data_IF_671240988160
#
_entry.id   IF_671240988160
#
_cell.length_a   1.000
_cell.length_b   1.000
_cell.length_c   1.000
_cell.angle_alpha   90.00
_cell.angle_beta   90.00
_cell.angle_gamma   90.00
#
_symmetry.space_group_name_H-M   'P 1'
#
loop_
_entity.id
_entity.type
_entity.pdbx_description
1 polymer ?
#
# COMPACT_ATOMS: atom_id res chain seq x y z
N UNK A 1 -14.94 -30.46 32.47
CA UNK A 1 -15.77 -29.82 31.26
C UNK A 1 -15.07 -28.41 31.05
N UNK A 2 -15.04 -27.78 29.76
CA UNK A 2 -14.94 -26.34 29.91
C UNK A 2 -16.24 -26.16 29.24
N UNK A 3 -17.02 -24.63 30.04
CA UNK A 3 -18.14 -24.40 29.74
C UNK A 3 -18.05 -23.32 28.47
N UNK A 4 -19.31 -23.01 27.88
CA UNK A 4 -19.44 -22.39 26.71
C UNK A 4 -18.86 -20.84 27.54
N UNK A 5 -19.00 -20.05 28.14
CA UNK A 5 -19.01 -18.69 28.60
C UNK A 5 -17.37 -18.89 29.09
N UNK A 6 -16.56 -19.79 29.42
CA UNK A 6 -14.70 -20.52 29.63
C UNK A 6 -14.19 -20.39 28.47
N UNK A 7 -14.63 -20.61 27.79
CA UNK A 7 -14.23 -20.86 26.34
C UNK A 7 -14.31 -19.83 25.60
N UNK A 8 -15.84 -18.62 25.40
CA UNK A 8 -15.59 -17.87 24.67
C UNK A 8 -14.26 -16.48 25.96
N UNK A 9 -14.46 -16.45 27.15
CA UNK A 9 -14.04 -15.86 28.02
C UNK A 9 -12.09 -15.75 27.03
N UNK A 10 -11.93 -17.00 27.32
CA UNK A 10 -10.32 -17.32 27.02
C UNK A 10 -10.30 -17.07 25.27
N UNK A 11 -11.40 -17.27 24.28
CA UNK A 11 -10.90 -16.65 23.22
C UNK A 11 -11.07 -14.97 23.29
N UNK A 12 -11.56 -13.84 24.13
CA UNK A 12 -11.25 -12.77 24.13
C UNK A 12 -9.89 -12.73 24.74
N UNK A 13 -9.07 -13.32 25.89
CA UNK A 13 -8.20 -13.14 26.35
C UNK A 13 -6.91 -13.85 25.55
N UNK A 14 -7.23 -14.18 24.50
CA UNK A 14 -5.86 -14.93 23.51
C UNK A 14 -5.95 -13.57 22.25
N UNK A 15 -7.01 -12.94 21.40
CA UNK A 15 -7.28 -12.01 20.89
C UNK A 15 -6.67 -10.47 21.75
N UNK A 16 -6.80 -10.50 23.03
CA UNK A 16 -5.88 -9.49 23.98
C UNK A 16 -4.83 -9.24 23.07
N UNK A 17 -4.02 -10.60 23.99
CA UNK A 17 -3.26 -10.93 24.13
C UNK A 17 -2.39 -10.20 22.67
N UNK A 18 -2.88 -10.94 21.50
CA UNK A 18 -2.10 -10.67 20.40
C UNK A 18 -2.29 -9.29 20.22
N UNK A 19 -3.24 -8.54 20.01
CA UNK A 19 -3.66 -7.20 19.75
C UNK A 19 -2.63 -5.85 20.51
N UNK A 20 -2.31 -6.53 22.06
CA UNK A 20 -1.51 -5.49 23.17
C UNK A 20 -0.16 -5.94 23.21
N UNK A 21 0.39 -7.06 21.82
CA UNK A 21 1.96 -7.57 22.10
C UNK A 21 2.88 -6.28 21.41
N UNK A 22 3.62 -6.36 22.93
CA UNK A 22 4.09 -5.50 22.07
C UNK A 22 5.29 -5.65 21.08
N UNK A 23 5.51 -4.63 20.22
CA UNK A 23 6.33 -4.67 18.76
C UNK A 23 7.47 -3.81 18.91
N UNK A 24 8.94 -4.64 19.04
CA UNK A 24 10.24 -4.08 18.75
C UNK A 24 10.84 -3.79 17.47
N UNK A 25 11.48 -2.89 17.37
CA UNK A 25 12.36 -3.11 16.53
C UNK A 25 13.56 -3.68 16.11
N UNK A 26 13.96 -3.95 15.24
CA UNK A 26 14.97 -5.02 15.13
C UNK A 26 16.30 -4.02 14.76
N UNK A 27 17.11 -4.45 15.53
CA UNK A 27 18.48 -3.31 15.47
C UNK A 27 19.37 -3.31 14.19
N UNK A 28 19.68 -4.79 13.90
CA UNK A 28 20.21 -5.09 12.76
C UNK A 28 19.32 -4.43 11.50
N UNK A 29 19.91 -3.76 10.42
CA UNK A 29 19.79 -3.13 9.42
C UNK A 29 20.89 -2.65 8.78
N UNK A 30 20.08 -1.77 7.40
CA UNK A 30 20.80 -1.33 6.61
C UNK A 30 21.00 0.09 6.51
N UNK A 31 20.38 0.37 8.03
CA UNK A 31 20.97 2.74 8.65
C UNK A 31 19.50 3.38 7.62
N UNK A 32 19.21 2.73 6.60
CA UNK A 32 18.09 3.40 5.82
C UNK A 32 16.52 3.36 6.86
N UNK A 33 16.05 2.39 6.41
CA UNK A 33 14.90 1.83 7.56
C UNK A 33 15.32 0.99 8.77
N UNK A 34 14.52 0.76 10.25
CA UNK A 34 14.23 0.07 10.43
C UNK A 34 12.77 -0.68 10.61
N UNK A 35 12.87 -2.04 10.43
CA UNK A 35 11.75 -2.87 10.33
C UNK A 35 11.52 -3.50 11.86
N UNK A 36 10.30 -4.25 11.94
CA UNK A 36 9.62 -4.15 13.88
C UNK A 36 9.43 -5.69 13.28
N UNK A 37 9.80 -7.01 14.88
CA UNK A 37 9.81 -8.06 14.81
C UNK A 37 8.45 -8.76 14.31
N UNK A 38 7.40 -8.55 14.51
CA UNK A 38 6.29 -9.03 14.35
C UNK A 38 5.32 -8.06 13.34
N UNK A 39 3.96 -8.35 12.49
CA UNK A 39 3.20 -8.29 11.85
C UNK A 39 2.24 -7.26 12.63
N UNK A 40 2.01 -5.95 12.53
CA UNK A 40 1.07 -5.07 12.63
C UNK A 40 -0.36 -5.38 13.19
N UNK A 41 -0.78 -6.07 11.99
CA UNK A 41 -1.93 -6.68 11.59
C UNK A 41 -2.05 -7.25 10.74
N UNK A 42 -3.06 -9.02 11.15
CA UNK A 42 -2.94 -9.96 10.40
C UNK A 42 -4.59 -10.36 10.65
N UNK A 43 -4.94 -11.30 9.75
CA UNK A 43 -6.18 -12.13 9.59
C UNK A 43 -6.98 -12.20 11.58
N UNK A 44 -6.24 -12.47 12.50
CA UNK A 44 -5.91 -12.85 13.43
C UNK A 44 -6.40 -11.74 14.47
N UNK A 45 -6.17 -10.39 13.99
CA UNK A 45 -5.99 -9.22 14.54
C UNK A 45 -7.91 -8.89 14.42
N UNK A 46 -8.55 -9.27 13.50
CA UNK A 46 -10.01 -9.19 12.95
C UNK A 46 -11.02 -9.68 14.44
N UNK A 47 -11.78 -8.31 14.90
CA UNK A 47 -12.53 -8.64 16.36
C UNK A 47 -13.34 -9.91 16.11
N UNK A 48 -13.19 -10.70 18.18
CA UNK A 48 -13.78 -11.92 17.80
C UNK A 48 -15.30 -12.17 17.76
N UNK A 49 -16.32 -11.22 17.65
CA UNK A 49 -17.48 -10.50 17.63
C UNK A 49 -18.01 -10.71 15.85
N UNK A 50 -16.86 -10.24 15.02
CA UNK A 50 -16.71 -10.50 13.52
C UNK A 50 -17.09 -11.74 12.81
N UNK A 51 -16.25 -12.72 13.35
CA UNK A 51 -16.22 -14.20 12.93
C UNK A 51 -16.81 -15.24 13.77
N UNK A 52 -17.24 -15.30 15.19
CA UNK A 52 -17.83 -15.70 16.03
C UNK A 52 -18.95 -15.55 16.08
N UNK A 53 -20.15 -16.63 16.45
CA UNK A 53 -21.56 -15.96 16.68
C UNK A 53 -21.45 -16.62 18.26
N UNK A 54 -21.37 -15.68 18.83
CA UNK A 54 -21.57 -16.04 20.65
C UNK A 54 -22.56 -16.62 21.30
N UNK A 55 -23.71 -17.13 20.83
CA UNK A 55 -24.58 -17.65 21.15
C UNK A 55 -24.74 -19.07 20.99
N UNK A 56 -24.68 -19.97 22.32
CA UNK A 56 -24.12 -21.25 22.50
C UNK A 56 -25.53 -21.86 21.62
N UNK A 57 -26.76 -21.54 21.70
CA UNK A 57 -27.85 -22.00 21.25
C UNK A 57 -27.55 -22.41 19.93
N UNK A 58 -26.83 -21.25 18.77
CA UNK A 58 -26.71 -21.67 16.99
C UNK A 58 -25.15 -21.74 17.03
N UNK A 59 -24.03 -21.36 18.25
CA UNK A 59 -23.14 -22.02 17.91
C UNK A 59 -22.49 -23.10 19.29
N UNK A 60 -22.71 -23.71 19.93
CA UNK A 60 -22.17 -24.23 20.91
C UNK A 60 -21.19 -25.12 20.78
N UNK A 61 -20.10 -25.77 19.86
CA UNK A 61 -19.11 -25.84 19.88
C UNK A 61 -18.44 -24.56 19.73
N UNK A 62 -19.08 -23.11 19.56
CA UNK A 62 -17.95 -21.85 19.53
C UNK A 62 -17.07 -22.14 18.29
N UNK A 63 -17.54 -22.24 17.05
CA UNK A 63 -16.58 -22.59 15.91
C UNK A 63 -16.91 -21.32 15.33
N UNK A 64 -15.82 -20.39 14.68
CA UNK A 64 -15.95 -19.80 13.85
C UNK A 64 -16.42 -19.75 12.52
N UNK A 65 -17.70 -18.55 12.34
CA UNK A 65 -18.50 -18.67 11.57
C UNK A 65 -18.04 -17.65 10.08
N UNK A 66 -17.51 -16.61 10.47
CA UNK A 66 -17.20 -16.09 9.26
C UNK A 66 -15.36 -16.29 9.73
N UNK A 67 -14.84 -16.76 8.21
CA UNK A 67 -13.57 -16.83 8.18
C UNK A 67 -12.80 -15.19 8.08
N UNK A 68 -11.62 -14.91 8.10
CA UNK A 68 -10.76 -13.96 7.32
C UNK A 68 -9.52 -14.63 7.27
N UNK A 69 -9.46 -14.51 5.91
CA UNK A 69 -8.26 -14.73 4.86
C UNK A 69 -6.96 -14.16 5.35
N UNK A 70 -7.00 -12.61 4.77
CA UNK A 70 -6.34 -11.72 4.99
C UNK A 70 -6.09 -10.58 5.45
N UNK A 71 -5.61 -9.78 6.17
CA UNK A 71 -5.10 -8.07 6.50
C UNK A 71 -4.48 -7.84 5.86
N UNK A 72 -4.30 -6.96 4.47
CA UNK A 72 -3.15 -6.53 3.71
C UNK A 72 -3.52 -5.19 3.30
N UNK A 73 -2.58 -4.43 2.50
CA UNK A 73 -2.23 -3.09 2.07
C UNK A 73 -3.15 -2.08 2.16
N UNK A 74 -3.12 -1.58 3.07
CA UNK A 74 -3.60 -0.64 3.77
C UNK A 74 -3.15 0.73 3.17
N UNK A 75 -4.38 2.08 3.56
CA UNK A 75 -4.09 3.13 3.53
C UNK A 75 -3.69 3.96 4.64
N UNK A 76 -3.30 4.77 4.52
CA UNK A 76 -2.59 5.17 6.67
C UNK A 76 -2.94 6.40 6.63
N UNK A 77 -3.16 7.06 7.85
CA UNK A 77 -3.15 8.68 8.52
C UNK A 77 -3.28 8.72 9.74
N UNK A 78 -2.75 10.03 9.90
CA UNK A 78 -2.68 10.24 11.32
C UNK A 78 -3.62 11.15 11.84
N UNK A 79 -4.62 11.06 12.22
CA UNK A 79 -5.98 11.90 12.47
C UNK A 79 -6.29 11.22 14.02
N UNK A 80 -6.72 12.40 14.98
CA UNK A 80 -6.35 13.30 16.02
C UNK A 80 -5.37 12.52 16.96
N UNK A 81 -4.40 12.40 16.70
CA UNK A 81 -2.97 12.02 17.68
C UNK A 81 -3.17 10.38 17.61
N UNK A 82 -3.71 10.05 16.70
CA UNK A 82 -3.59 8.23 16.50
C UNK A 82 -3.40 7.92 14.93
N UNK A 83 -2.51 6.94 15.04
CA UNK A 83 -2.01 5.94 13.60
C UNK A 83 -3.29 5.38 13.08
N UNK A 84 -3.85 5.74 11.61
CA UNK A 84 -4.83 4.88 11.38
C UNK A 84 -4.57 4.29 10.38
N UNK A 85 -5.06 2.84 10.21
CA UNK A 85 -4.85 2.62 9.07
C UNK A 85 -6.10 1.74 8.44
N UNK A 86 -6.48 2.56 6.96
CA UNK A 86 -7.94 1.68 6.10
C UNK A 86 -7.50 0.46 5.11
N UNK A 87 -7.73 -0.92 6.26
CA UNK A 87 -7.40 -1.87 5.69
C UNK A 87 -8.26 -2.47 4.93
N UNK A 88 -6.96 -3.18 3.41
CA UNK A 88 -8.16 -4.42 3.06
C UNK A 88 -8.24 -5.76 3.70
N UNK A 89 -9.33 -5.56 4.22
CA UNK A 89 -9.76 -7.17 4.83
C UNK A 89 -10.31 -8.13 3.74
N UNK A 90 -9.65 -9.71 4.13
CA UNK A 90 -10.30 -10.58 2.89
C UNK A 90 -10.79 -11.62 3.42
N UNK A 91 -12.43 -11.95 3.09
CA UNK A 91 -12.86 -13.50 3.79
C UNK A 91 -12.17 -14.27 2.80
N UNK A 92 -12.69 -15.48 3.75
CA UNK A 92 -12.30 -16.64 3.23
C UNK A 92 -13.31 -16.68 1.88
N UNK A 93 -14.15 -16.21 1.32
CA UNK A 93 -14.72 -16.29 0.38
C UNK A 93 -14.00 -15.37 -0.41
N UNK A 94 -12.81 -15.03 -0.64
CA UNK A 94 -11.89 -14.16 -1.50
C UNK A 94 -13.10 -12.73 -1.64
N UNK A 95 -13.77 -11.83 -1.13
CA UNK A 95 -13.97 -10.86 -0.92
C UNK A 95 -13.79 -10.02 -0.37
N UNK A 96 -13.02 -8.21 -0.81
CA UNK A 96 -12.73 -7.86 0.30
C UNK A 96 -13.48 -6.31 0.72
N UNK A 97 -13.38 -6.11 1.52
CA UNK A 97 -14.12 -5.20 1.99
C UNK A 97 -12.69 -4.03 3.08
N UNK A 98 -13.16 -2.94 3.45
CA UNK A 98 -12.54 -1.69 3.83
C UNK A 98 -12.60 -2.05 5.67
N UNK A 99 -11.44 -2.01 6.36
CA UNK A 99 -12.14 -1.96 7.97
C UNK A 99 -10.96 -0.47 8.52
N UNK A 100 -11.25 0.00 9.77
CA UNK A 100 -10.11 1.28 10.17
C UNK A 100 -9.90 -0.03 11.33
N UNK A 101 -8.60 0.37 11.85
CA UNK A 101 -7.88 -0.20 12.58
C UNK A 101 -6.57 1.25 13.61
N UNK A 102 -6.62 1.25 14.64
CA UNK A 102 -6.33 2.73 15.23
C UNK A 102 -5.21 1.90 16.39
N UNK A 103 -4.09 2.76 16.35
CA UNK A 103 -2.54 2.56 17.04
C UNK A 103 -2.64 3.88 18.03
N UNK A 104 -2.26 4.03 19.67
CA UNK A 104 -1.98 4.87 19.90
C UNK A 104 -0.13 5.57 19.37
N UNK A 105 0.55 4.40 19.26
CA UNK A 105 1.93 4.70 18.57
C UNK A 105 2.64 4.52 17.20
N UNK A 106 2.04 3.66 16.29
CA UNK A 106 2.10 3.32 15.24
C UNK A 106 2.75 2.28 14.51
N UNK A 107 2.81 1.26 16.16
CA UNK A 107 3.72 0.02 16.06
C UNK A 107 3.53 -0.93 16.24
N UNK A 108 2.61 -1.01 17.31
CA UNK A 108 1.56 -1.92 17.80
C UNK A 108 0.28 -1.51 18.20
N UNK A 109 -0.44 -2.51 19.06
CA UNK A 109 -1.74 -2.36 19.78
C UNK A 109 -2.68 -1.32 18.61
N UNK A 110 -3.18 -2.35 17.48
CA UNK A 110 -3.67 -1.57 16.77
C UNK A 110 -4.81 -2.33 16.67
N UNK A 111 -6.37 -1.96 16.87
CA UNK A 111 -7.67 -2.18 17.42
C UNK A 111 -8.56 -1.75 16.28
N UNK A 112 -8.91 -2.31 15.77
CA UNK A 112 -10.15 -2.54 14.62
C UNK A 112 -11.13 -1.80 15.54
N UNK A 113 -11.62 -0.80 14.90
CA UNK A 113 -12.74 -0.12 14.98
C UNK A 113 -14.59 -1.61 14.84
N UNK A 114 -15.60 -1.16 15.67
CA UNK A 114 -16.46 -1.89 15.52
C UNK A 114 -16.75 -2.62 14.68
N UNK A 115 -17.43 -1.57 13.45
CA UNK A 115 -17.76 -2.28 12.09
C UNK A 115 -16.78 -2.15 10.56
N UNK A 116 -16.68 -2.47 9.80
CA UNK A 116 -16.08 -2.20 8.65
C UNK A 116 -16.77 -0.85 8.50
N UNK A 117 -15.79 -0.67 7.02
CA UNK A 117 -16.32 0.54 6.40
C UNK A 117 -17.72 0.53 5.62
N UNK A 118 -18.23 1.39 5.53
CA UNK A 118 -19.66 1.17 4.43
C UNK A 118 -19.42 2.54 4.13
N UNK A 119 -19.89 1.88 2.71
CA UNK A 119 -20.28 3.37 1.57
C UNK A 119 -21.60 2.76 0.39
N UNK A 120 -22.45 3.93 -0.30
CA UNK A 120 -23.32 3.77 -0.75
C UNK A 120 -22.64 2.44 -1.89
N UNK A 121 -24.09 1.67 -1.68
CA UNK A 121 -23.80 0.81 -3.31
C UNK A 121 -23.19 1.57 -4.80
N UNK A 122 -22.63 1.26 -5.50
CA UNK A 122 -22.39 2.01 -6.58
C UNK A 122 -23.73 1.36 -7.50
N UNK A 123 -24.68 2.45 -8.85
CA UNK A 123 -25.01 1.42 -9.59
C UNK A 123 -24.97 0.32 -10.11
N UNK A 124 -23.73 0.08 -10.80
CA UNK A 124 -23.25 -1.22 -10.90
C UNK A 124 -22.38 -1.95 -9.60
N UNK A 125 -22.86 -2.61 -9.19
CA UNK A 125 -22.37 -3.16 -8.14
C UNK A 125 -20.54 -3.45 -8.65
N UNK A 126 -19.29 -3.52 -7.81
CA UNK A 126 -18.21 -4.17 -7.86
C UNK A 126 -18.09 -5.60 -7.32
N UNK A 127 -17.85 -6.53 -8.29
CA UNK A 127 -17.28 -7.67 -7.34
C UNK A 127 -16.41 -7.57 -5.91
N UNK A 128 -15.42 -6.81 -6.37
CA UNK A 128 -14.39 -6.63 -5.79
C UNK A 128 -13.99 -5.52 -5.40
N UNK A 129 -13.61 -4.83 -4.04
CA UNK A 129 -13.08 -3.29 -3.93
C UNK A 129 -11.67 -3.83 -3.00
N UNK A 130 -10.79 -2.96 -3.90
CA UNK A 130 -9.50 -3.33 -2.74
C UNK A 130 -8.68 -2.24 -2.67
N UNK A 131 -7.52 -1.84 -1.83
CA UNK A 131 -6.42 -1.74 -1.79
C UNK A 131 -6.51 0.01 -1.87
N UNK A 132 -7.18 0.73 -1.09
CA UNK A 132 -7.53 1.87 -0.57
C UNK A 132 -6.61 2.50 -0.34
N UNK A 133 -5.85 3.65 -1.08
CA UNK A 133 -4.91 4.97 -0.66
C UNK A 133 -5.49 6.17 -0.11
N UNK A 134 -5.11 6.31 1.16
CA UNK A 134 -6.06 7.82 1.50
C UNK A 134 -4.62 8.89 1.34
N UNK A 135 -5.30 10.28 1.04
CA UNK A 135 -4.89 11.26 0.61
C UNK A 135 -5.84 12.44 1.71
N UNK A 136 -4.95 12.97 2.85
CA UNK A 136 -5.94 14.15 3.01
C UNK A 136 -5.29 15.21 2.25
N UNK A 137 -6.57 15.73 1.54
CA UNK A 137 -5.98 16.95 0.74
C UNK A 137 -6.62 18.05 0.93
N UNK A 138 -5.74 19.15 0.34
CA UNK A 138 -6.23 21.05 1.10
C UNK A 138 -7.42 21.48 0.95
N UNK A 139 -8.15 20.89 0.08
CA UNK A 139 -9.50 21.35 -0.15
C UNK A 139 -10.47 20.51 1.10
N UNK A 140 -9.71 20.11 2.66
CA UNK A 140 -10.31 19.65 3.69
C UNK A 140 -10.69 18.51 3.58
N UNK A 141 -10.86 17.30 2.41
CA UNK A 141 -11.54 16.19 2.38
C UNK A 141 -10.11 15.24 2.96
N UNK A 142 -10.49 14.14 3.08
CA UNK A 142 -9.87 12.88 3.00
C UNK A 142 -10.66 12.02 2.08
N UNK A 143 -9.79 11.75 1.12
CA UNK A 143 -9.92 10.84 -0.20
C UNK A 143 -9.39 9.25 0.10
N UNK A 144 -10.28 8.29 -0.16
CA UNK A 144 -9.90 7.06 -0.30
C UNK A 144 -10.05 6.64 -1.85
N UNK A 145 -8.83 6.36 -2.62
CA UNK A 145 -9.21 6.03 -3.77
C UNK A 145 -8.73 4.47 -3.70
N UNK A 146 -9.40 3.76 -4.65
CA UNK A 146 -9.13 1.90 -4.64
C UNK A 146 -9.75 1.23 -5.71
N UNK A 147 -9.06 0.39 -6.22
CA UNK A 147 -9.76 -0.76 -7.21
C UNK A 147 -11.03 -1.48 -6.77
N UNK A 148 -11.75 -1.03 -8.00
CA UNK A 148 -13.37 -1.55 -7.81
C UNK A 148 -13.11 -2.67 -9.15
N UNK A 149 -13.35 -3.52 -8.67
CA UNK A 149 -13.38 -4.54 -9.86
C UNK A 149 -14.37 -5.67 -10.47
N UNK A 150 -14.91 -5.40 -11.47
CA UNK A 150 -16.01 -6.49 -11.77
C UNK A 150 -15.63 -7.44 -12.68
N UNK A 151 -16.46 -8.85 -13.58
CA UNK A 151 -16.50 -9.60 -14.20
C UNK A 151 -16.41 -8.74 -15.59
N UNK A 152 -15.24 -8.83 -16.70
CA UNK A 152 -15.62 -8.56 -17.74
C UNK A 152 -16.46 -9.05 -18.82
N UNK A 153 -18.00 -8.00 -18.90
CA UNK A 153 -18.89 -8.30 -19.70
C UNK A 153 -18.90 -8.88 -21.04
N UNK A 154 -17.86 -8.55 -21.53
CA UNK A 154 -16.95 -8.93 -23.06
C UNK A 154 -16.35 -10.06 -23.13
N UNK A 155 -16.61 -10.79 -22.06
CA UNK A 155 -15.02 -11.85 -21.68
C UNK A 155 -15.87 -13.47 -22.57
N UNK A 156 -15.16 -14.32 -22.88
CA UNK A 156 -16.08 -15.08 -23.56
C UNK A 156 -16.53 -16.17 -22.57
N UNK A 157 -18.05 -16.46 -23.27
CA UNK A 157 -19.01 -17.60 -22.24
C UNK A 157 -18.35 -18.48 -22.07
N UNK A 158 -18.40 -18.88 -20.35
CA UNK A 158 -17.59 -19.69 -19.24
C UNK A 158 -16.46 -19.30 -19.41
N UNK A 159 -15.81 -18.11 -19.31
CA UNK A 159 -14.55 -17.42 -18.57
C UNK A 159 -14.98 -16.81 -17.26
N UNK A 160 -14.55 -17.30 -16.40
CA UNK A 160 -14.97 -16.76 -14.78
C UNK A 160 -13.70 -16.13 -14.22
N UNK A 161 -12.83 -15.84 -15.68
CA UNK A 161 -11.63 -15.00 -14.32
C UNK A 161 -11.42 -13.84 -15.42
N UNK A 162 -11.63 -13.34 -16.50
CA UNK A 162 -11.43 -11.90 -17.08
C UNK A 162 -12.27 -10.70 -16.15
N UNK A 163 -11.16 -10.10 -16.02
CA UNK A 163 -11.92 -8.26 -15.40
C UNK A 163 -11.43 -7.11 -15.76
N UNK A 164 -12.50 -6.35 -15.73
CA UNK A 164 -12.09 -5.15 -15.46
C UNK A 164 -11.74 -4.23 -14.39
N UNK A 165 -10.94 -3.40 -14.17
CA UNK A 165 -11.04 -2.44 -12.87
C UNK A 165 -11.03 -0.97 -13.14
N UNK A 166 -11.58 -0.55 -12.62
CA UNK A 166 -11.35 1.10 -12.78
C UNK A 166 -11.08 1.52 -10.91
N UNK A 167 -10.75 3.02 -10.71
CA UNK A 167 -10.36 3.37 -9.85
C UNK A 167 -11.67 4.16 -8.66
N UNK A 168 -12.00 3.32 -7.89
CA UNK A 168 -13.22 3.41 -7.10
C UNK A 168 -12.72 4.83 -6.41
N UNK A 169 -13.62 5.88 -5.95
CA UNK A 169 -13.32 6.97 -5.46
C UNK A 169 -14.18 6.99 -4.18
N UNK A 170 -14.33 7.94 -3.08
CA UNK A 170 -14.57 7.80 -1.73
C UNK A 170 -13.73 8.70 -0.81
N UNK A 171 -14.93 9.25 -0.13
CA UNK A 171 -13.87 10.54 0.83
C UNK A 171 -14.87 10.75 1.80
N UNK A 172 -14.59 11.23 3.06
CA UNK A 172 -14.72 11.52 4.39
C UNK A 172 -14.12 12.70 4.82
N UNK A 173 -14.79 13.43 6.17
CA UNK A 173 -14.55 13.68 6.93
C UNK A 173 -13.75 13.11 8.65
N UNK A 174 -14.16 11.93 8.46
CA UNK A 174 -14.41 11.13 10.31
C UNK A 174 -13.42 10.12 10.03
N UNK A 175 -13.41 9.45 8.66
CA UNK A 175 -12.97 7.90 8.64
C UNK A 175 -14.37 7.14 8.92
N UNK A 176 -15.47 7.50 9.28
CA UNK A 176 -16.42 7.15 10.24
C UNK A 176 -17.62 6.54 8.67
N UNK A 177 -17.98 7.96 8.53
CA UNK A 177 -18.84 8.15 7.24
C UNK A 177 -18.21 8.70 5.79
N UNK A 178 -18.71 7.88 5.31
CA UNK A 178 -17.54 7.54 4.02
C UNK A 178 -19.11 8.16 2.81
N UNK A 179 -18.65 8.98 1.73
CA UNK A 179 -19.45 9.44 0.61
C UNK A 179 -18.68 8.70 -0.28
N UNK A 180 -19.73 7.90 -1.13
CA UNK A 180 -19.15 7.15 -2.50
C UNK A 180 -19.59 8.21 -3.51
N UNK A 181 -18.06 8.24 -4.70
CA UNK A 181 -18.06 9.08 -5.52
C UNK A 181 -18.25 8.19 -6.83
N UNK A 182 -18.80 9.01 -7.74
CA UNK A 182 -18.66 7.97 -8.91
C UNK A 182 -16.93 7.57 -9.72
N UNK A 183 -16.74 6.44 -10.08
CA UNK A 183 -15.75 6.13 -10.76
C UNK A 183 -14.63 6.85 -11.11
N UNK A 184 -13.64 6.58 -11.30
CA UNK A 184 -12.63 7.64 -12.43
C UNK A 184 -12.91 7.46 -13.52
N UNK A 185 -13.55 8.20 -14.92
CA UNK A 185 -13.27 7.69 -15.72
C UNK A 185 -11.88 8.11 -16.88
N UNK A 186 -11.38 6.91 -17.08
CA UNK A 186 -10.11 6.59 -17.82
C UNK A 186 -10.55 5.72 -19.34
N UNK A 187 -9.61 5.83 -20.34
CA UNK A 187 -9.38 5.34 -21.46
C UNK A 187 -9.33 4.05 -21.41
N UNK A 188 -8.02 3.54 -20.25
CA UNK A 188 -7.50 2.80 -19.80
C UNK A 188 -7.93 1.82 -18.64
N UNK A 189 -8.05 0.67 -18.32
CA UNK A 189 -7.90 -0.33 -16.70
C UNK A 189 -7.12 0.58 -15.91
N UNK A 190 -7.26 0.73 -14.52
CA UNK A 190 -6.49 1.80 -13.28
C UNK A 190 -6.88 0.84 -12.26
N UNK A 191 -6.02 0.54 -11.40
CA UNK A 191 -5.69 -0.34 -10.40
C UNK A 191 -5.05 0.26 -9.33
N UNK A 192 -4.22 1.18 -9.54
CA UNK A 192 -3.06 2.02 -8.91
C UNK A 192 -3.38 3.38 -8.79
N UNK A 193 -4.46 4.23 -8.41
CA UNK A 193 -4.62 5.34 -8.51
C UNK A 193 -4.15 6.06 -7.40
N UNK A 194 -3.28 7.10 -7.23
CA UNK A 194 -3.22 8.07 -6.00
C UNK A 194 -3.58 9.85 -6.29
N UNK A 195 -3.93 9.91 -4.99
CA UNK A 195 -4.64 11.69 -5.50
C UNK A 195 -2.89 12.65 -4.67
N UNK A 196 -2.36 13.35 -5.39
CA UNK A 196 -1.64 14.25 -4.90
C UNK A 196 -2.26 14.95 -3.48
N UNK A 197 -1.75 15.53 -2.38
CA UNK A 197 -2.08 15.99 -1.40
C UNK A 197 -2.68 17.66 -1.86
N UNK A 198 -1.96 18.22 -2.58
CA UNK A 198 -2.18 19.26 -2.82
C UNK A 198 -2.31 19.84 -4.47
N UNK A 199 -3.54 21.06 -4.53
CA UNK A 199 -3.65 21.02 -6.37
C UNK A 199 -2.61 21.95 -6.80
N UNK A 200 -2.51 20.97 -8.17
CA UNK A 200 -1.86 21.91 -9.24
C UNK A 200 -2.41 21.85 -10.75
N UNK A 201 -1.80 23.62 -10.17
CA UNK A 201 -2.60 24.83 -11.37
C UNK A 201 -3.85 24.75 -11.19
N UNK A 202 -4.49 24.75 -10.13
CA UNK A 202 -6.09 24.85 -9.43
C UNK A 202 -6.29 23.39 -10.11
N UNK A 203 -5.85 22.71 -10.05
CA UNK A 203 -6.83 21.59 -9.99
C UNK A 203 -6.18 20.42 -9.40
N UNK A 204 -7.44 19.17 -8.88
CA UNK A 204 -6.48 17.56 -8.71
C UNK A 204 -5.74 17.05 -9.14
N UNK A 205 -4.63 16.55 -9.18
CA UNK A 205 -4.05 15.80 -9.55
C UNK A 205 -3.73 14.45 -8.93
N UNK A 206 -3.18 13.41 -10.14
CA UNK A 206 -3.39 12.20 -9.90
C UNK A 206 -2.35 11.58 -10.46
N UNK A 207 -1.65 10.59 -9.54
CA UNK A 207 -0.79 9.58 -9.49
C UNK A 207 -1.95 8.12 -10.40
N UNK A 208 -1.22 7.64 -11.70
CA UNK A 208 -2.14 6.51 -12.47
C UNK A 208 -1.93 5.71 -12.99
N UNK A 209 -1.97 4.50 -13.19
CA UNK A 209 -1.10 3.68 -13.71
C UNK A 209 -1.98 2.59 -14.75
N UNK A 210 -1.73 3.57 -16.17
CA UNK A 210 -2.60 2.69 -17.28
C UNK A 210 -2.09 1.48 -17.26
N UNK A 211 -3.19 0.41 -17.94
CA UNK A 211 -2.60 -1.14 -17.78
C UNK A 211 -4.09 -1.42 -18.80
N UNK A 212 -3.38 -2.63 -19.87
CA UNK A 212 -4.53 -3.27 -20.66
C UNK A 212 -4.71 -4.49 -19.96
N UNK A 213 -4.16 -5.30 -19.12
CA UNK A 213 -4.99 -6.36 -18.24
C UNK A 213 -4.64 -6.61 -17.11
N UNK A 214 -4.87 -7.59 -15.96
CA UNK A 214 -4.97 -8.04 -14.73
C UNK A 214 -2.84 -7.89 -14.58
N UNK A 215 -2.51 -9.33 -15.08
CA UNK A 215 -1.26 -9.27 -14.87
C UNK A 215 -0.59 -8.74 -15.95
N UNK A 216 -0.76 -8.92 -17.30
CA UNK A 216 0.27 -8.25 -18.35
C UNK A 216 -0.34 -6.35 -18.30
N UNK A 217 0.54 -6.33 -17.95
CA UNK A 217 0.41 -4.60 -18.23
C UNK A 217 -0.02 -3.96 -19.84
N UNK A 218 0.42 -4.79 -20.40
CA UNK A 218 0.15 -4.54 -22.31
C UNK A 218 1.57 -3.30 -21.93
N UNK A 219 0.94 -2.36 -23.31
CA UNK A 219 1.79 -1.03 -23.05
C UNK A 219 1.93 -0.25 -21.96
N UNK A 220 0.83 -0.25 -21.08
CA UNK A 220 1.05 0.37 -19.86
C UNK A 220 1.68 0.20 -18.71
N UNK A 221 1.60 -0.15 -17.82
CA UNK A 221 2.58 0.23 -16.40
C UNK A 221 3.70 0.66 -15.44
N UNK A 222 3.79 1.91 -16.60
CA UNK A 222 4.33 3.07 -16.04
C UNK A 222 3.62 3.91 -14.87
N UNK A 223 4.12 4.39 -14.07
CA UNK A 223 3.75 5.68 -13.28
C UNK A 223 3.19 6.88 -14.01
N UNK A 224 1.83 6.94 -14.49
CA UNK A 224 1.07 8.29 -15.51
C UNK A 224 0.95 9.65 -14.53
N UNK A 225 0.66 10.38 -15.30
CA UNK A 225 0.24 11.95 -13.99
C UNK A 225 -1.10 12.46 -15.08
N UNK A 226 -2.02 12.64 -14.39
CA UNK A 226 -3.23 12.75 -15.27
C UNK A 226 -3.60 14.25 -14.14
N UNK A 227 -4.65 15.65 -14.87
CA UNK A 227 -4.89 16.14 -14.13
C UNK A 227 -6.47 16.36 -13.98
N UNK A 228 -7.70 16.47 -13.05
CA UNK A 228 -8.96 16.49 -12.99
C UNK A 228 -9.51 17.70 -12.71
N UNK A 229 -10.45 18.09 -13.27
CA UNK A 229 -11.20 19.28 -13.03
C UNK A 229 -12.06 19.52 -11.22
N UNK A 230 -12.53 18.19 -11.53
CA UNK A 230 -13.39 17.86 -9.90
C UNK A 230 -13.64 16.51 -9.90
N UNK A 231 -13.31 16.34 -8.40
CA UNK A 231 -13.51 15.05 -7.53
C UNK A 231 -14.82 14.24 -7.54
N UNK A 232 -15.84 15.17 -8.18
CA UNK A 232 -17.26 14.39 -7.97
C UNK A 232 -17.51 13.82 -9.18
N UNK A 233 -17.49 14.10 -10.48
CA UNK A 233 -17.33 13.72 -11.51
C UNK A 233 -15.56 13.69 -11.99
N UNK A 234 -14.64 12.79 -11.67
CA UNK A 234 -13.56 12.47 -12.09
C UNK A 234 -13.23 12.00 -13.43
N UNK A 235 -12.84 13.12 -14.49
CA UNK A 235 -12.49 12.49 -15.72
C UNK A 235 -10.89 12.29 -16.35
N UNK A 236 -10.44 11.65 -16.71
CA UNK A 236 -8.71 11.78 -17.04
C UNK A 236 -9.01 11.79 -18.53
N UNK A 237 -8.73 13.22 -19.12
CA UNK A 237 -8.49 13.43 -20.60
C UNK A 237 -7.39 13.18 -21.07
N UNK A 238 -6.37 13.61 -20.65
CA UNK A 238 -5.26 13.10 -20.90
C UNK A 238 -4.36 12.53 -19.85
N UNK A 239 -3.26 12.27 -19.91
CA UNK A 239 -2.68 10.77 -19.02
C UNK A 239 -1.16 11.08 -20.02
N UNK A 240 0.02 11.35 -18.87
CA UNK A 240 1.41 11.09 -19.12
C UNK A 240 2.28 10.20 -18.70
N UNK A 241 2.98 9.24 -18.88
CA UNK A 241 3.90 8.58 -17.99
C UNK A 241 5.11 9.47 -17.55
N UNK A 242 5.10 9.20 -16.07
CA UNK A 242 6.22 10.22 -15.82
C UNK A 242 7.47 9.18 -15.01
N UNK A 243 7.38 7.87 -14.80
CA UNK A 243 8.09 6.90 -14.26
C UNK A 243 8.19 5.56 -15.12
N UNK A 244 8.84 5.29 -16.11
CA UNK A 244 8.81 4.38 -17.48
C UNK A 244 9.51 2.82 -16.76
N UNK A 245 8.79 1.62 -17.41
CA UNK A 245 9.32 0.64 -16.92
C UNK A 245 10.71 0.61 -18.00
N UNK A 246 11.23 -0.09 -17.42
CA UNK A 246 12.68 -0.07 -18.51
C UNK A 246 13.22 -2.21 -18.20
N UNK A 247 13.39 -2.53 -19.33
CA UNK A 247 14.29 -3.46 -19.31
C UNK A 247 15.20 -4.22 -18.71
N UNK A 248 15.40 -5.73 -17.93
CA UNK A 248 16.00 -5.93 -17.10
C UNK A 248 16.07 -5.32 -15.57
N UNK A 249 14.99 -4.57 -15.12
CA UNK A 249 15.17 -3.86 -13.96
C UNK A 249 13.57 -4.40 -12.73
N UNK A 250 13.55 -3.89 -11.84
CA UNK A 250 13.13 -4.20 -11.04
C UNK A 250 11.46 -3.43 -11.32
N UNK A 251 11.44 -2.83 -12.32
CA UNK A 251 10.08 -2.73 -12.78
C UNK A 251 9.75 -2.93 -14.17
N UNK A 252 10.38 -3.62 -14.70
CA UNK A 252 10.09 -4.50 -16.28
C UNK A 252 8.60 -4.52 -16.65
N UNK A 253 7.77 -5.47 -15.58
CA UNK A 253 6.46 -5.92 -15.72
C UNK A 253 5.52 -4.90 -15.69
N UNK A 254 5.90 -4.23 -14.30
CA UNK A 254 4.61 -2.80 -14.35
C UNK A 254 5.82 -2.47 -13.13
N UNK A 255 5.21 -1.37 -13.04
CA UNK A 255 5.59 0.11 -11.43
C UNK A 255 4.13 0.47 -11.37
N UNK A 256 3.67 0.97 -10.02
CA UNK A 256 2.73 1.94 -9.63
C UNK A 256 3.00 2.73 -8.32
N UNK A 257 2.43 4.02 -8.52
CA UNK A 257 2.61 4.71 -6.79
C UNK A 257 1.92 4.06 -5.49
N UNK A 258 2.89 4.06 -4.84
CA UNK A 258 2.50 3.40 -3.42
C UNK A 258 1.28 4.32 -2.63
N UNK A 259 1.53 5.19 -1.28
CA UNK A 259 0.83 6.07 -0.69
C UNK A 259 1.22 7.28 -1.76
N UNK A 260 0.15 8.67 -1.40
CA UNK A 260 0.68 9.80 -1.20
C UNK A 260 1.93 10.35 -1.21
N UNK A 261 2.46 11.08 -2.09
CA UNK A 261 3.63 11.60 -1.81
C UNK A 261 3.91 12.67 -0.25
N UNK A 262 5.48 12.49 -0.46
CA UNK A 262 5.60 13.19 1.22
C UNK A 262 5.82 14.58 0.78
N UNK A 263 5.50 16.00 1.16
CA UNK A 263 6.52 16.88 0.95
C UNK A 263 7.57 17.40 1.60
N UNK A 264 8.67 17.96 1.50
CA UNK A 264 9.98 17.81 1.87
C UNK A 264 10.38 19.10 1.41
N UNK A 265 11.42 19.53 2.07
CA UNK A 265 12.33 20.91 1.42
C UNK A 265 13.24 21.04 0.03
N UNK A 266 12.84 19.37 -0.45
CA UNK A 266 14.39 19.10 -1.56
C UNK A 266 13.50 18.86 -2.67
N UNK A 267 11.79 18.38 -2.54
CA UNK A 267 10.81 17.70 -3.26
C UNK A 267 9.85 17.17 -2.82
N UNK A 268 9.52 16.65 -4.11
CA UNK A 268 8.45 15.56 -3.29
C UNK A 268 8.93 14.17 -3.48
N UNK A 269 8.81 13.53 -2.12
CA UNK A 269 9.36 12.33 -2.13
C UNK A 269 8.48 10.87 -2.11
N UNK A 270 8.61 10.31 -2.89
CA UNK A 270 7.65 8.77 -3.29
C UNK A 270 8.10 7.86 -3.35
N UNK A 271 7.05 6.79 -3.08
CA UNK A 271 7.39 5.17 -2.22
C UNK A 271 6.40 4.39 -3.27
N UNK A 272 7.09 3.46 -4.41
CA UNK A 272 5.87 3.40 -5.44
C UNK A 272 7.20 1.54 -5.34
N UNK A 273 6.03 0.67 -6.24
CA UNK A 273 6.39 -0.60 -5.81
C UNK A 273 6.62 -0.92 -7.53
N UNK A 274 7.96 -1.88 -7.54
CA UNK A 274 8.49 -2.22 -8.77
C UNK A 274 8.00 -4.12 -9.05
N UNK A 275 7.88 -4.83 -10.06
CA UNK A 275 7.26 -5.80 -10.63
C UNK A 275 8.39 -6.22 -11.43
N UNK A 276 8.69 -7.38 -11.37
CA UNK A 276 9.54 -8.08 -12.00
C UNK A 276 9.53 -9.77 -12.35
N UNK A 277 9.27 -9.87 -13.38
CA UNK A 277 9.01 -11.76 -13.14
C UNK A 277 10.40 -12.32 -13.21
N UNK A 278 10.25 -13.29 -12.32
CA UNK A 278 11.25 -14.75 -12.18
C UNK A 278 10.56 -15.80 -12.42
N UNK A 279 11.20 -17.07 -12.02
CA UNK A 279 10.91 -18.22 -12.72
C UNK A 279 9.83 -18.43 -11.35
N UNK A 280 9.65 -18.22 -10.21
CA UNK A 280 8.52 -18.47 -9.14
C UNK A 280 7.27 -17.62 -9.71
N UNK A 281 7.45 -16.58 -10.72
CA UNK A 281 5.98 -15.87 -10.74
C UNK A 281 6.46 -14.57 -10.91
N UNK A 282 5.88 -13.11 -9.95
CA UNK A 282 6.31 -12.41 -9.99
C UNK A 282 7.01 -11.67 -8.40
N UNK A 283 7.81 -10.89 -8.49
CA UNK A 283 8.29 -10.84 -7.51
C UNK A 283 8.24 -8.94 -7.82
N UNK A 284 7.15 -8.35 -6.18
CA UNK A 284 7.20 -6.91 -5.91
C UNK A 284 8.41 -6.90 -4.96
N UNK A 285 8.81 -5.36 -5.00
CA UNK A 285 9.46 -5.07 -4.12
C UNK A 285 8.97 -3.46 -4.27
N UNK A 286 9.86 -2.45 -3.25
CA UNK A 286 8.85 -1.22 -3.12
C UNK A 286 10.75 -0.30 -3.36
N UNK A 287 10.08 0.79 -4.02
CA UNK A 287 11.47 1.86 -4.85
C UNK A 287 10.93 3.26 -4.07
N UNK A 288 12.16 4.28 -4.56
CA UNK A 288 11.82 5.41 -4.13
C UNK A 288 12.44 5.88 -5.41
N UNK A 289 11.99 7.27 -5.02
CA UNK A 289 12.20 8.60 -6.10
C UNK A 289 11.76 10.11 -5.28
N UNK A 290 11.84 11.32 -6.06
CA UNK A 290 11.58 12.39 -5.84
C UNK A 290 11.38 12.69 -7.42
N UNK A 291 10.84 13.70 -6.92
CA UNK A 291 9.85 15.02 -8.32
C UNK A 291 10.01 16.21 -7.77
N UNK A 292 10.09 17.45 -8.47
CA UNK A 292 10.84 18.94 -8.01
C UNK A 292 9.24 18.96 -7.70
N UNK A 293 9.22 19.83 -6.74
CA UNK A 293 8.19 20.72 -5.66
C UNK A 293 7.22 21.64 -6.93
N UNK A 294 8.05 22.22 -7.59
CA UNK A 294 7.82 23.36 -8.85
C UNK A 294 6.61 22.08 -9.98
N UNK A 295 7.44 21.66 -10.53
CA UNK A 295 7.12 20.34 -11.36
C UNK A 295 6.61 18.88 -11.06
N UNK A 296 5.93 18.24 -10.21
CA UNK A 296 5.59 17.36 -9.34
C UNK A 296 5.73 16.07 -10.97
N UNK A 297 5.95 16.23 -12.09
CA UNK A 297 6.08 15.25 -13.31
C UNK A 297 7.30 15.14 -13.49
N UNK A 298 8.46 16.08 -12.94
CA UNK A 298 9.82 16.06 -12.97
C UNK A 298 10.53 15.63 -11.94
N UNK A 299 10.97 13.90 -12.65
CA UNK A 299 11.42 13.03 -11.64
C UNK A 299 13.24 14.11 -11.56
N UNK A 300 13.69 14.17 -10.28
CA UNK A 300 14.80 14.71 -9.33
C UNK A 300 16.08 13.61 -8.95
N UNK A 301 15.52 12.62 -8.56
CA UNK A 301 16.45 11.42 -8.25
C UNK A 301 15.59 10.14 -8.39
N UNK A 302 16.45 9.21 -8.65
CA UNK A 302 15.97 7.89 -8.98
C UNK A 302 17.08 6.64 -8.57
N UNK A 303 17.01 6.68 -7.09
CA UNK A 303 17.78 5.93 -7.23
C UNK A 303 17.85 4.11 -7.54
N UNK A 304 18.67 3.57 -8.12
CA UNK A 304 18.96 2.54 -8.61
C UNK A 304 18.72 1.14 -7.72
N UNK A 305 17.42 0.18 -8.40
CA UNK A 305 17.37 -0.95 -7.34
C UNK A 305 15.91 -0.76 -6.94
N UNK A 306 16.16 -1.95 -5.66
CA UNK A 306 15.48 -2.26 -4.60
C UNK A 306 15.52 -1.13 -3.52
N UNK A 307 14.19 -0.16 -2.98
CA UNK A 307 14.44 0.60 -1.37
C UNK A 307 14.10 -0.81 -0.61
N UNK A 308 13.18 -1.75 -0.34
CA UNK A 308 12.99 -2.69 -0.12
C UNK A 308 12.42 -4.02 -0.06
N UNK A 309 12.47 -5.20 -0.11
CA UNK A 309 12.59 -6.12 -0.67
C UNK A 309 11.70 -7.04 0.06
N UNK A 310 10.82 -8.37 0.12
CA UNK A 310 10.67 -9.22 1.43
C UNK A 310 11.71 -9.89 1.80
N UNK A 311 11.79 -10.24 2.81
CA UNK A 311 13.00 -11.04 3.62
C UNK A 311 12.68 -12.13 4.68
N UNK A 312 12.65 -13.55 4.74
CA UNK A 312 12.60 -14.47 5.70
C UNK A 312 11.42 -14.65 5.10
N UNK A 313 10.56 -14.99 6.77
CA UNK A 313 8.80 -15.16 6.55
C UNK A 313 8.10 -14.23 5.33
N UNK A 314 8.40 -13.20 5.26
CA UNK A 314 7.93 -12.09 4.67
C UNK A 314 7.77 -12.25 3.04
N UNK A 315 8.13 -13.21 2.85
CA UNK A 315 8.25 -14.16 1.67
C UNK A 315 7.10 -15.47 1.12
N UNK A 316 6.22 -15.46 2.28
CA UNK A 316 5.58 -16.81 1.95
C UNK A 316 4.23 -16.07 2.19
N UNK A 317 3.04 -16.48 1.69
CA UNK A 317 1.60 -15.92 2.19
C UNK A 317 0.89 -16.53 0.51
N UNK A 318 -0.49 -15.92 0.59
CA UNK A 318 -0.92 -16.43 -0.52
C UNK A 318 0.16 -15.94 -1.65
N UNK A 319 0.80 -14.50 -2.30
CA UNK A 319 1.05 -14.28 -2.77
C UNK A 319 2.50 -13.99 -2.96
N UNK A 320 3.44 -15.10 -2.98
CA UNK A 320 4.76 -15.47 -2.38
C UNK A 320 5.62 -14.44 -3.06
N UNK A 321 6.71 -14.17 -2.13
CA UNK A 321 7.70 -12.28 -2.75
C UNK A 321 7.07 -11.72 -3.09
N UNK A 322 5.84 -10.93 -2.21
CA UNK A 322 5.67 -9.41 -2.39
C UNK A 322 5.73 -9.03 -1.20
N UNK A 323 6.02 -7.45 -1.56
CA UNK A 323 6.02 -6.31 -0.54
C UNK A 323 5.17 -5.45 -1.88
N UNK A 324 4.27 -4.87 -0.81
CA UNK A 324 3.39 -3.70 -1.46
C UNK A 324 2.80 -2.98 -0.43
N UNK A 325 3.01 -2.03 -0.75
CA UNK A 325 2.15 -0.22 0.05
C UNK A 325 1.21 0.62 -0.67
N UNK A 326 0.44 0.99 0.41
CA UNK A 326 -0.77 2.03 0.27
C UNK A 326 -0.13 2.40 0.78
N UNK A 327 0.00 2.97 1.99
CA UNK A 327 -0.01 3.79 3.11
C UNK A 327 1.35 4.11 3.75
N UNK A 328 1.42 5.45 4.20
CA UNK A 328 2.87 5.94 4.68
C UNK A 328 2.22 6.60 5.85
N UNK A 329 2.82 7.64 7.00
CA UNK A 329 2.71 8.52 7.88
C UNK A 329 3.91 9.22 7.93
N UNK A 330 3.72 10.63 7.54
CA UNK A 330 4.95 11.31 7.97
C UNK A 330 4.81 12.10 9.35
N UNK A 331 5.07 12.03 10.38
CA UNK A 331 4.98 12.72 11.44
C UNK A 331 5.78 13.76 11.74
N UNK A 332 5.33 15.19 12.64
CA UNK A 332 5.83 16.69 12.54
C UNK A 332 7.63 16.13 12.76
N UNK A 333 7.68 15.39 13.67
CA UNK A 333 8.84 15.30 14.25
C UNK A 333 10.01 14.95 13.28
N UNK A 334 9.41 14.62 11.73
CA UNK A 334 10.52 14.39 10.98
C UNK A 334 10.18 12.60 10.48
N UNK A 335 9.49 11.98 11.71
CA UNK A 335 9.81 10.30 11.87
C UNK A 335 8.67 9.79 10.95
N UNK A 336 9.03 8.93 9.54
CA UNK A 336 8.15 8.12 8.66
C UNK A 336 8.01 6.95 9.38
N UNK A 337 6.39 6.30 8.95
CA UNK A 337 6.16 4.95 9.35
C UNK A 337 5.72 4.40 8.02
N UNK A 338 6.21 3.63 7.30
CA UNK A 338 5.82 2.72 6.35
C UNK A 338 5.20 1.63 6.22
N UNK A 339 3.91 1.19 6.07
CA UNK A 339 2.94 -0.02 6.55
C UNK A 339 2.87 -0.37 5.52
N UNK A 340 3.60 -1.64 5.35
CA UNK A 340 3.47 -2.43 3.87
C UNK A 340 3.21 -4.13 4.13
N UNK A 341 2.65 -4.48 3.51
CA UNK A 341 1.68 -6.07 3.72
C UNK A 341 3.18 -6.79 2.90
N UNK A 342 3.20 -7.80 3.36
CA UNK A 342 3.96 -9.21 2.76
C UNK A 342 3.03 -9.78 2.35
N UNK A 343 3.52 -10.34 1.39
CA UNK A 343 3.09 -12.21 0.30
C UNK A 343 1.45 -12.01 0.62
N UNK A 344 0.72 -10.79 0.45
CA UNK A 344 -0.56 -10.46 0.50
C UNK A 344 -1.37 -10.96 1.60
N UNK A 345 -1.04 -11.02 2.96
CA UNK A 345 -1.69 -11.98 3.98
C UNK A 345 -1.21 -10.91 4.92
N UNK A 346 -0.35 -10.29 5.50
CA UNK A 346 -0.18 -9.43 6.52
C UNK A 346 0.47 -8.13 6.33
N UNK A 347 0.07 -7.04 7.30
CA UNK A 347 0.80 -6.09 7.71
C UNK A 347 1.62 -5.82 8.48
N UNK A 348 2.79 -5.04 7.91
CA UNK A 348 3.90 -4.63 8.61
C UNK A 348 3.99 -3.39 8.97
N UNK A 349 5.17 -2.45 9.89
CA UNK A 349 5.70 -1.46 9.81
C UNK A 349 6.99 -1.47 9.47
N UNK A 350 7.69 -0.58 9.21
CA UNK A 350 8.97 -0.21 9.49
C UNK A 350 8.90 1.13 9.29
N UNK A 351 10.20 1.95 9.99
CA UNK A 351 10.51 3.02 10.20
C UNK A 351 11.69 4.02 10.03
N UNK A 352 11.83 5.46 9.72
CA UNK A 352 12.78 5.93 9.04
C UNK A 352 12.49 7.42 9.56
N UNK A 353 12.99 8.45 8.78
CA UNK A 353 13.03 9.80 9.11
C UNK A 353 13.18 10.71 7.37
N UNK A 354 12.18 11.78 6.98
CA UNK A 354 12.26 11.96 6.42
C UNK A 354 13.89 12.75 5.52
N UNK A 355 14.75 12.95 6.50
CA UNK A 355 15.73 13.71 6.30
C UNK A 355 16.75 12.06 5.56
N UNK A 356 16.65 11.21 6.54
CA UNK A 356 16.77 9.73 5.61
C UNK A 356 16.88 9.25 4.40
N UNK A 357 15.52 9.40 4.56
CA UNK A 357 14.94 9.07 3.35
C UNK A 357 14.99 9.76 1.88
N UNK A 358 14.98 11.02 2.14
CA UNK A 358 15.73 12.08 1.04
C UNK A 358 17.41 11.58 1.18
N UNK A 359 17.70 11.75 1.67
CA UNK A 359 19.67 11.03 1.74
C UNK A 359 19.25 10.15 0.87
N UNK A 360 19.06 9.03 0.97
CA UNK A 360 18.71 7.98 0.26
C UNK A 360 18.55 8.35 -1.39
N UNK A 361 17.62 8.97 -1.34
CA UNK A 361 17.10 9.24 -2.46
C UNK A 361 18.00 10.22 -3.84
N UNK A 362 18.51 10.98 -3.19
CA UNK A 362 19.47 11.93 -3.06
C UNK A 362 21.26 11.68 -3.79
N UNK A 363 20.75 10.64 -3.13
CA UNK A 363 23.09 10.33 -3.03
C UNK A 363 23.20 8.57 -3.58
N UNK A 364 22.26 7.70 -3.65
CA UNK A 364 22.28 6.50 -3.98
C UNK A 364 22.25 6.28 -5.28
N UNK A 365 22.92 5.63 -6.10
CA UNK A 365 23.41 5.54 -7.50
C UNK A 365 22.28 5.36 -8.61
N UNK A 366 22.18 6.11 -9.65
CA UNK A 366 20.66 5.66 -10.58
C UNK A 366 21.29 4.24 -11.21
N UNK A 367 19.83 3.42 -11.35
CA UNK A 367 20.59 2.17 -12.59
C UNK A 367 21.07 2.20 -13.72
N UNK A 368 21.90 2.03 -13.61
CA UNK A 368 23.10 2.39 -15.32
C UNK A 368 22.35 1.60 -16.48
N UNK A 369 21.40 0.43 -16.32
CA UNK A 369 20.58 0.17 -16.95
C UNK A 369 21.72 -1.72 -17.76
N UNK A 370 22.99 -1.13 -17.17
CA UNK A 370 24.18 -2.57 -17.78
C UNK A 370 24.92 -3.00 -16.53
N UNK A 371 25.44 -4.50 -16.54
CA UNK A 371 26.23 -5.08 -15.57
C UNK A 371 27.42 -4.27 -15.51
N UNK A 372 28.05 -3.79 -16.69
CA UNK A 372 29.22 -2.46 -17.15
C UNK A 372 28.98 -1.69 -16.16
N UNK A 373 27.99 -0.40 -16.14
CA UNK A 373 27.85 0.19 -15.25
C UNK A 373 27.71 0.31 -13.74
N UNK A 374 26.71 -0.82 -13.47
CA UNK A 374 26.82 -1.92 -12.29
C UNK A 374 28.21 -1.78 -11.59
N UNK A 375 29.38 -1.89 -12.29
CA UNK A 375 30.61 -2.49 -11.98
C UNK A 375 31.61 -1.28 -11.82
N UNK A 376 31.51 -0.39 -12.72
CA UNK A 376 32.14 1.05 -13.01
C UNK A 376 31.36 1.85 -11.59
N UNK A 377 30.00 1.79 -10.80
CA UNK A 377 29.36 2.11 -10.01
C UNK A 377 30.30 2.16 -8.64
N UNK A 378 29.99 0.15 -8.34
CA UNK A 378 30.94 -0.32 -7.43
C UNK A 378 31.93 0.49 -7.42
N UNK A 379 33.19 0.00 -8.12
CA UNK A 379 34.74 0.56 -8.68
C UNK A 379 35.17 2.17 -7.94
N UNK A 380 33.75 3.26 -8.64
CA UNK A 380 34.03 4.16 -8.21
C UNK A 380 33.83 4.29 -6.48
N UNK A 381 33.05 3.60 -5.98
CA UNK A 381 33.00 3.69 -4.52
C UNK A 381 33.81 3.03 -3.86
N UNK A 382 34.51 2.13 -4.53
CA UNK A 382 35.85 1.42 -3.49
C UNK A 382 37.08 2.38 -3.78
N UNK A 383 37.24 2.74 -4.50
CA UNK A 383 38.33 3.68 -4.81
C UNK A 383 38.06 4.82 -4.14
N UNK A 384 36.85 5.42 -3.32
CA UNK A 384 36.90 6.54 -2.83
C UNK A 384 36.62 6.02 -1.13
N UNK A 385 36.41 4.74 -0.85
CA UNK A 385 36.69 4.02 0.29
C UNK A 385 37.73 3.65 0.40
N UNK A 386 38.62 3.19 -0.17
CA UNK A 386 40.19 2.71 0.11
C UNK A 386 41.44 4.26 0.21
N UNK A 387 40.72 5.13 -0.20
CA UNK A 387 41.63 6.42 0.34
C UNK A 387 41.51 6.28 1.77
N UNK A 388 39.88 5.82 2.22
CA UNK A 388 39.77 6.26 3.85
C UNK A 388 40.33 5.07 4.63
N UNK A 389 40.07 4.46 4.11
CA UNK A 389 40.65 2.74 4.62
C UNK A 389 41.84 3.13 5.55
N UNK A 390 43.19 3.18 4.59
CA UNK A 390 44.40 3.29 4.54
C UNK A 390 44.75 4.76 5.66
N UNK A 391 43.36 5.74 7.04
CA UNK A 391 43.70 5.85 7.54
C UNK A 391 43.11 5.25 8.85
N UNK A 392 42.35 3.97 8.50
CA UNK A 392 42.08 3.12 10.27
C UNK A 392 43.05 2.59 10.07
#
# INVERSE_FOLDING_TARGET
>A
METFNEKVTRLFQKHEALITRKNEPIEEGNGIFTRYKYPVVTAAHTPVFWRYDLDEQTNPYLMERIGMNAALNSGAIKWNGKYLMVLRMEGADRKSFFAVAESPNGVDNFRFWDYPVTMSEDVVPATNIYDMRLTAHEDGWIYGIFCAERHDDNAPVGDLSSATATAGIARTKDLKTWERLPDLKTKSQQRNVVLHPEFIDGKYALYTRPQDGFIDAGSGGGIGWALVDDMTHAEVKEEKIIDYRYYHTIKEVKNGEGPHPIKTSKGWLHLAHGVRACAAGLRYVLYMYMTALDDPTKLIATPGGYFMAPEGEERVGDVSNVLFTNGWIADEDGKVFIYYASSDTRMHVATSTVDKLVDYCMNTPVDGLSSSASVETLKKLIDKNLKKITNY
#
